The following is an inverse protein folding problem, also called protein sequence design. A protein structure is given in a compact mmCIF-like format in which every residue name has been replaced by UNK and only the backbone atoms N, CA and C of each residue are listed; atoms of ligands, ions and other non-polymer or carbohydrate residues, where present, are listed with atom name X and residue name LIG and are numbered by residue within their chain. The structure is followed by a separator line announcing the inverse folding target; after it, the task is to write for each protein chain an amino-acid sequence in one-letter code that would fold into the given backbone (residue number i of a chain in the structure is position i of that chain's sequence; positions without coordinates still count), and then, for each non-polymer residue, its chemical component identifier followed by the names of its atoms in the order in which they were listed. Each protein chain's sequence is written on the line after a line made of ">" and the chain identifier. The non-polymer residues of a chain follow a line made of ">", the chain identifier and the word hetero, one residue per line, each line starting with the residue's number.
data_IF_413744561256
#
_entry.id   IF_413744561256
#
_cell.length_a   1.000
_cell.length_b   1.000
_cell.length_c   1.000
_cell.angle_alpha   90.00
_cell.angle_beta   90.00
_cell.angle_gamma   90.00
#
_symmetry.space_group_name_H-M   'P 1'
#
loop_
_entity.id
_entity.type
_entity.pdbx_description
1 polymer ?
#
# COMPACT_ATOMS: atom_id res chain seq x y z
N UNK A 1 -5.55 -17.65 18.87
CA UNK A 1 -6.51 -17.04 18.83
C UNK A 1 -6.91 -15.79 19.10
N UNK A 2 -8.11 -15.52 18.14
CA UNK A 2 -8.45 -13.72 18.23
C UNK A 2 -8.70 -13.38 19.75
N UNK A 3 -8.47 -12.23 20.65
CA UNK A 3 -8.49 -11.94 21.95
C UNK A 3 -9.56 -10.51 21.83
N UNK A 4 -10.77 -11.07 22.15
CA UNK A 4 -11.62 -10.10 22.28
C UNK A 4 -11.76 -9.34 23.48
N UNK A 5 -11.09 -8.00 23.20
CA UNK A 5 -10.85 -6.41 24.20
C UNK A 5 -12.26 -5.84 24.52
N UNK A 6 -13.35 -6.06 23.63
CA UNK A 6 -14.78 -5.81 24.37
C UNK A 6 -15.60 -5.67 23.14
N UNK A 7 -16.89 -5.61 23.54
CA UNK A 7 -18.08 -5.92 22.37
C UNK A 7 -17.41 -5.26 20.76
N UNK A 8 -16.58 -4.42 20.70
CA UNK A 8 -16.82 -3.15 19.40
C UNK A 8 -15.08 -3.88 19.09
N UNK A 9 -14.27 -4.45 19.49
CA UNK A 9 -12.71 -4.52 19.26
C UNK A 9 -12.46 -6.23 19.29
N UNK A 10 -11.48 -6.18 17.99
CA UNK A 10 -11.02 -7.55 18.41
C UNK A 10 -9.51 -7.81 18.02
N UNK A 11 -8.84 -8.80 18.74
CA UNK A 11 -7.40 -8.35 18.20
C UNK A 11 -6.70 -9.66 17.64
N UNK A 12 -6.39 -9.96 16.77
CA UNK A 12 -5.43 -11.17 16.09
C UNK A 12 -3.72 -10.56 16.53
N UNK A 13 -3.29 -9.44 17.07
CA UNK A 13 -1.91 -9.21 17.23
C UNK A 13 -1.57 -10.15 18.36
N UNK A 14 -0.25 -10.41 18.21
CA UNK A 14 0.63 -11.12 19.92
C UNK A 14 0.79 -9.99 21.13
N UNK A 15 1.33 -8.98 20.51
CA UNK A 15 2.00 -7.74 21.00
C UNK A 15 1.27 -6.38 20.22
N UNK A 16 0.66 -5.70 21.44
CA UNK A 16 -0.25 -4.14 21.05
C UNK A 16 0.24 -3.48 21.96
N UNK A 17 1.51 -1.91 21.31
CA UNK A 17 1.44 -1.15 22.39
C UNK A 17 0.65 -0.06 23.03
N UNK A 18 0.44 0.25 23.97
CA UNK A 18 -0.66 1.10 24.47
C UNK A 18 -1.32 1.96 23.78
N UNK A 19 -0.32 2.53 22.93
CA UNK A 19 -0.57 4.03 22.40
C UNK A 19 -1.55 2.86 21.28
N UNK A 20 -1.49 1.49 20.74
CA UNK A 20 -2.05 1.64 19.63
C UNK A 20 -3.50 1.04 20.27
N UNK A 21 -3.28 0.47 21.39
CA UNK A 21 -4.47 -0.43 22.03
C UNK A 21 -5.44 0.55 22.30
N UNK A 22 -5.06 2.05 22.66
CA UNK A 22 -5.95 3.26 22.69
C UNK A 22 -6.38 3.84 21.82
N UNK A 23 -5.78 4.21 21.18
CA UNK A 23 -6.41 4.53 19.66
C UNK A 23 -6.99 3.69 19.22
N UNK A 24 -7.27 2.46 18.96
CA UNK A 24 -8.14 1.15 18.72
C UNK A 24 -9.22 1.44 19.79
N UNK A 25 -9.16 1.67 20.71
CA UNK A 25 -10.06 1.75 21.45
C UNK A 25 -11.34 3.03 20.96
N UNK A 26 -10.52 4.35 20.97
CA UNK A 26 -11.25 4.99 20.64
C UNK A 26 -12.12 4.94 19.21
N UNK A 27 -11.48 4.56 18.46
CA UNK A 27 -12.11 3.62 17.05
C UNK A 27 -13.33 3.13 17.25
N UNK A 28 -12.98 2.38 18.25
CA UNK A 28 -14.43 1.33 18.28
C UNK A 28 -15.54 1.78 19.00
N UNK A 29 -15.45 2.77 19.56
CA UNK A 29 -16.65 3.56 19.82
C UNK A 29 -17.51 4.41 18.57
N UNK A 30 -16.86 4.54 17.80
CA UNK A 30 -17.37 5.38 16.55
C UNK A 30 -19.02 5.02 16.51
N UNK A 31 -19.77 5.82 16.33
CA UNK A 31 -21.07 5.63 16.04
C UNK A 31 -21.43 5.05 14.95
N UNK A 32 -20.57 5.09 13.64
CA UNK A 32 -20.79 4.56 12.19
C UNK A 32 -20.15 3.25 11.50
N UNK A 33 -19.86 2.47 12.99
CA UNK A 33 -19.89 0.93 12.70
C UNK A 33 -20.41 0.77 12.52
N UNK A 34 -20.26 -0.84 11.91
CA UNK A 34 -21.06 -1.65 11.01
C UNK A 34 -21.11 -3.21 11.64
N UNK A 35 -19.67 -3.50 12.67
CA UNK A 35 -19.65 -4.16 13.55
C UNK A 35 -18.02 -4.07 13.94
N UNK A 36 -17.44 -4.75 14.85
CA UNK A 36 -16.03 -4.78 15.66
C UNK A 36 -14.83 -4.29 14.88
N UNK A 37 -14.09 -3.27 15.57
CA UNK A 37 -13.14 -2.66 14.43
C UNK A 37 -11.93 -4.43 14.77
N UNK A 38 -11.45 -5.01 14.09
CA UNK A 38 -10.34 -6.24 14.13
C UNK A 38 -9.17 -5.86 13.64
N UNK A 39 -8.48 -5.68 14.48
CA UNK A 39 -6.87 -5.56 14.84
C UNK A 39 -6.05 -7.09 14.16
N UNK A 40 -5.27 -7.08 13.08
CA UNK A 40 -4.48 -7.82 12.46
C UNK A 40 -2.92 -7.80 13.00
N UNK A 41 -2.60 -8.72 12.82
CA UNK A 41 -1.38 -9.58 13.86
C UNK A 41 -0.13 -8.27 13.54
N UNK A 42 -0.20 -7.41 12.41
CA UNK A 42 0.91 -6.01 12.41
C UNK A 42 0.36 -4.53 13.14
N UNK A 43 -0.38 -5.18 13.87
CA UNK A 43 -1.40 -3.25 13.92
C UNK A 43 -0.24 -2.83 15.23
N UNK A 44 -0.33 -1.55 14.69
CA UNK A 44 0.62 -0.45 15.65
C UNK A 44 0.31 0.87 15.31
N UNK A 45 0.58 1.87 16.22
CA UNK A 45 0.10 3.33 16.19
C UNK A 45 0.40 3.78 14.70
N UNK A 46 -0.76 4.49 14.61
CA UNK A 46 -0.36 5.17 13.19
C UNK A 46 -1.24 6.42 13.45
N UNK A 47 -1.49 7.42 12.16
CA UNK A 47 -1.72 8.44 11.91
C UNK A 47 -3.56 8.64 11.76
N UNK A 48 -4.45 8.79 12.39
CA UNK A 48 -6.23 8.61 12.45
C UNK A 48 -6.59 7.07 13.72
N UNK A 49 -6.49 6.09 12.15
CA UNK A 49 -7.19 5.01 13.05
C UNK A 49 -5.67 3.95 12.98
N UNK A 50 -5.96 3.50 13.89
CA UNK A 50 -4.84 1.63 14.03
C UNK A 50 -4.03 1.44 12.66
N UNK A 51 -3.10 1.31 12.64
CA UNK A 51 -2.75 0.76 11.21
C UNK A 51 -2.78 -0.82 11.64
N UNK A 52 -2.74 -1.62 11.03
CA UNK A 52 -3.61 -2.79 10.90
C UNK A 52 -4.67 -3.55 11.10
N UNK A 53 -5.46 -1.89 11.28
CA UNK A 53 -6.93 -2.20 11.68
C UNK A 53 -7.84 -2.02 10.08
N UNK A 54 -9.26 -3.41 10.46
CA UNK A 54 -10.14 -3.34 9.24
C UNK A 54 -11.58 -2.66 10.28
N UNK A 55 -12.06 -1.79 9.51
CA UNK A 55 -12.76 -0.57 10.12
C UNK A 55 -13.83 -0.81 9.11
N UNK A 56 -15.05 -1.60 9.62
CA UNK A 56 -16.51 -1.80 9.18
C UNK A 56 -17.36 -0.47 8.94
N UNK A 57 -18.03 0.13 8.09
CA UNK A 57 -18.77 1.86 8.97
C UNK A 57 -20.15 1.36 7.79
N UNK A 58 -21.01 1.50 8.19
CA UNK A 58 -22.21 2.15 7.73
C UNK A 58 -22.52 3.01 7.22
N UNK A 59 -22.61 3.58 5.66
CA UNK A 59 -23.40 4.65 5.23
C UNK A 59 -22.09 6.20 5.60
N UNK A 60 -20.71 5.61 6.04
CA UNK A 60 -20.03 6.82 6.13
C UNK A 60 -18.60 6.11 5.58
N UNK A 61 -17.49 6.93 5.54
CA UNK A 61 -15.99 6.63 5.46
C UNK A 61 -14.93 7.51 6.16
N UNK A 62 -14.31 6.88 6.80
CA UNK A 62 -13.43 8.04 7.70
C UNK A 62 -11.76 7.71 6.29
N UNK A 63 -11.49 8.95 5.97
CA UNK A 63 -10.32 9.21 5.11
C UNK A 63 -9.01 8.84 5.74
N UNK A 64 -8.90 9.24 6.97
CA UNK A 64 -7.77 8.71 7.57
C UNK A 64 -7.81 7.01 8.06
N UNK A 65 -8.71 6.58 8.02
CA UNK A 65 -8.44 5.08 8.29
C UNK A 65 -8.33 4.22 7.15
N UNK A 66 -8.20 4.87 5.85
CA UNK A 66 -7.55 4.53 4.65
C UNK A 66 -5.73 4.47 4.23
N UNK A 67 -5.61 5.48 4.87
CA UNK A 67 -4.20 6.20 5.34
C UNK A 67 -3.94 7.19 4.03
N UNK A 68 -2.38 8.10 4.00
CA UNK A 68 -2.70 9.05 3.48
C UNK A 68 -1.82 8.66 2.66
N UNK A 69 -1.53 7.55 1.97
CA UNK A 69 -1.03 7.09 1.11
C UNK A 69 -2.03 5.85 0.36
N UNK A 70 -2.90 6.34 -0.17
CA UNK A 70 -3.99 5.60 -0.50
C UNK A 70 -4.02 4.40 -1.59
N UNK A 71 -4.22 3.32 -1.43
CA UNK A 71 -3.74 2.22 -2.60
C UNK A 71 -2.73 1.81 -2.14
N UNK A 72 -1.53 2.09 -1.76
CA UNK A 72 -0.75 1.06 -1.31
C UNK A 72 -0.98 -0.15 -0.97
N UNK A 73 0.61 -0.74 -1.54
CA UNK A 73 0.23 -2.33 -1.63
C UNK A 73 1.36 -2.76 -2.11
N UNK A 74 1.33 -4.72 -2.59
CA UNK A 74 2.02 -5.10 -2.67
C UNK A 74 2.01 -5.34 -4.32
N UNK A 75 3.22 -5.59 -5.15
CA UNK A 75 3.22 -6.72 -5.94
C UNK A 75 4.47 -7.43 -5.95
N UNK A 76 4.18 -8.77 -6.04
CA UNK A 76 5.05 -9.87 -6.19
C UNK A 76 4.87 -11.05 -7.84
N UNK A 77 5.90 -10.86 -8.09
CA UNK A 77 5.71 -12.12 -9.24
C UNK A 77 6.65 -13.32 -9.35
N UNK A 78 6.03 -14.52 -9.20
CA UNK A 78 7.43 -15.63 -9.51
C UNK A 78 7.66 -15.85 -11.04
N UNK A 79 9.16 -16.57 -11.16
CA UNK A 79 10.03 -16.56 -12.34
C UNK A 79 10.36 -18.14 -12.34
N UNK A 80 10.30 -18.52 -13.88
CA UNK A 80 10.96 -20.03 -13.97
C UNK A 80 12.27 -19.60 -13.56
N UNK A 81 13.07 -19.08 -13.18
CA UNK A 81 14.44 -18.88 -12.66
C UNK A 81 14.38 -19.70 -10.93
N UNK A 82 15.40 -20.33 -10.83
CA UNK A 82 15.78 -21.01 -9.56
C UNK A 82 17.51 -19.95 -9.47
N UNK A 83 17.84 -20.11 -7.99
CA UNK A 83 18.83 -19.56 -7.39
C UNK A 83 20.03 -19.72 -8.56
N UNK A 84 20.24 -21.03 -8.61
CA UNK A 84 20.97 -21.17 -9.33
C UNK A 84 21.75 -20.51 -10.82
N UNK A 85 20.06 -20.05 -11.08
CA UNK A 85 20.66 -19.62 -12.97
C UNK A 85 20.63 -17.63 -12.79
N UNK A 86 20.50 -17.32 -11.38
CA UNK A 86 21.42 -16.02 -11.02
C UNK A 86 22.56 -15.64 -11.41
N UNK A 87 22.75 -14.87 -11.72
CA UNK A 87 24.36 -14.16 -11.67
C UNK A 87 24.54 -14.58 -9.99
N UNK A 88 25.79 -14.77 -10.11
CA UNK A 88 26.80 -14.82 -8.73
C UNK A 88 26.93 -13.27 -8.08
N UNK A 89 27.54 -12.45 -8.61
CA UNK A 89 27.16 -11.10 -8.58
C UNK A 89 25.73 -10.25 -9.03
N UNK A 90 25.04 -9.82 -8.78
CA UNK A 90 24.04 -8.68 -8.70
C UNK A 90 24.19 -7.34 -9.13
N UNK A 91 25.14 -7.18 -8.74
CA UNK A 91 25.44 -5.42 -9.11
C UNK A 91 24.61 -4.95 -10.18
N UNK A 92 24.80 -5.38 -11.60
CA UNK A 92 24.31 -5.25 -12.59
C UNK A 92 22.52 -5.01 -12.76
N UNK A 93 22.18 -6.27 -12.27
CA UNK A 93 20.74 -6.41 -11.80
C UNK A 93 20.36 -5.60 -10.93
N UNK A 94 21.27 -5.31 -10.38
CA UNK A 94 20.89 -3.48 -8.70
C UNK A 94 20.82 -2.17 -9.77
N UNK A 95 21.80 -2.09 -11.05
CA UNK A 95 22.05 -0.70 -11.25
C UNK A 95 20.51 -0.82 -12.35
N UNK A 96 20.47 -1.76 -13.70
CA UNK A 96 19.43 -1.95 -13.79
C UNK A 96 17.87 -1.84 -13.22
N UNK A 97 17.90 -2.02 -12.01
CA UNK A 97 16.97 -1.99 -11.20
C UNK A 97 16.69 -0.43 -10.80
N UNK A 98 17.67 -0.11 -10.41
CA UNK A 98 17.53 1.74 -9.83
C UNK A 98 17.65 2.88 -11.00
N UNK A 99 17.94 2.14 -12.19
CA UNK A 99 17.97 2.83 -13.78
C UNK A 99 16.50 3.39 -14.34
N UNK A 100 15.87 1.53 -13.99
CA UNK A 100 14.60 1.73 -14.70
C UNK A 100 13.51 2.19 -13.55
N UNK A 101 14.16 2.08 -12.58
CA UNK A 101 12.64 2.55 -11.73
C UNK A 101 13.36 3.28 -10.64
N UNK A 102 12.79 5.07 -10.84
CA UNK A 102 13.11 5.89 -10.14
C UNK A 102 12.89 5.75 -8.71
N UNK A 103 13.34 6.31 -7.55
CA UNK A 103 13.65 6.09 -5.91
C UNK A 103 13.65 7.46 -5.47
N UNK A 104 13.41 8.05 -4.37
CA UNK A 104 12.87 8.84 -3.47
C UNK A 104 12.20 9.90 -3.56
N UNK A 105 12.31 10.60 -2.67
CA UNK A 105 11.24 12.04 -2.28
C UNK A 105 10.98 12.88 -3.48
N UNK A 106 9.95 12.78 -4.35
CA UNK A 106 9.52 13.82 -5.65
C UNK A 106 10.26 13.26 -6.65
N UNK A 107 10.50 12.10 -6.44
CA UNK A 107 11.61 11.65 -7.59
C UNK A 107 10.63 10.84 -8.52
N UNK A 108 10.78 11.00 -10.38
CA UNK A 108 10.07 10.28 -10.91
C UNK A 108 11.32 10.21 -12.63
N UNK A 109 9.75 9.64 -13.32
CA UNK A 109 10.64 9.74 -14.61
C UNK A 109 11.04 11.15 -15.37
N UNK A 110 12.47 11.68 -15.92
CA UNK A 110 12.60 13.02 -16.28
C UNK A 110 11.19 12.98 -17.70
N UNK A 111 11.06 14.10 -17.83
CA UNK A 111 10.06 14.61 -18.78
C UNK A 111 10.21 14.19 -20.28
N UNK A 112 11.43 13.57 -20.51
CA UNK A 112 12.25 13.10 -21.81
C UNK A 112 11.87 11.61 -21.53
N UNK A 113 11.51 10.70 -20.52
CA UNK A 113 11.21 9.50 -20.09
C UNK A 113 10.04 9.33 -19.40
N UNK A 114 9.38 10.02 -19.80
CA UNK A 114 7.66 10.30 -19.27
C UNK A 114 7.39 8.96 -20.44
N UNK A 115 6.82 7.93 -19.98
CA UNK A 115 5.74 7.56 -21.01
C UNK A 115 4.41 7.06 -20.70
N UNK A 116 3.49 8.34 -21.10
CA UNK A 116 2.02 8.09 -21.14
C UNK A 116 1.24 6.77 -21.27
N UNK A 117 1.45 5.86 -20.60
CA UNK A 117 1.16 4.44 -20.70
C UNK A 117 -0.70 4.53 -21.03
N UNK A 118 -0.96 3.17 -21.79
CA UNK A 118 -2.90 3.27 -22.14
C UNK A 118 -3.70 3.40 -21.23
N UNK A 119 -2.61 3.02 -19.81
CA UNK A 119 -3.59 2.54 -18.54
C UNK A 119 -3.39 4.73 -18.09
N UNK A 120 -2.70 4.57 -18.36
CA UNK A 120 -2.18 6.20 -17.28
C UNK A 120 -3.41 6.81 -18.17
N UNK A 121 -3.21 7.06 -19.73
CA UNK A 121 -4.13 7.87 -20.34
C UNK A 121 -6.08 7.63 -19.83
N UNK A 122 -6.55 6.08 -19.96
CA UNK A 122 -7.58 5.97 -19.51
C UNK A 122 -7.72 6.37 -18.00
N UNK A 123 -6.86 6.48 -17.16
CA UNK A 123 -6.89 6.92 -15.75
C UNK A 123 -7.45 8.29 -15.75
N UNK A 124 -7.27 9.09 -16.68
CA UNK A 124 -7.46 10.62 -16.40
C UNK A 124 -6.80 10.81 -15.01
N UNK A 125 -7.63 12.32 -15.30
CA UNK A 125 -7.34 12.99 -13.61
C UNK A 125 -8.09 12.24 -12.66
N UNK A 126 -7.87 12.83 -11.10
CA UNK A 126 -8.95 12.54 -10.22
C UNK A 126 -10.02 13.11 -10.38
N UNK A 127 -11.52 12.44 -9.97
CA UNK A 127 -12.60 12.99 -10.69
C UNK A 127 -13.06 14.09 -9.60
N UNK A 128 -13.13 14.04 -8.54
CA UNK A 128 -13.26 14.62 -7.03
C UNK A 128 -12.62 15.86 -7.28
N UNK A 129 -11.28 15.84 -7.65
CA UNK A 129 -10.62 17.33 -7.08
C UNK A 129 -9.76 18.01 -8.31
N UNK A 130 -10.53 17.39 -9.61
CA UNK A 130 -9.82 17.21 -10.87
C UNK A 130 -9.45 18.96 -11.09
N UNK A 131 -10.71 19.47 -11.11
CA UNK A 131 -10.49 21.38 -11.03
C UNK A 131 -9.83 22.17 -10.37
N UNK A 132 -9.26 21.26 -9.19
CA UNK A 132 -8.59 22.41 -8.18
C UNK A 132 -6.54 21.55 -8.46
N UNK A 133 -6.64 20.75 -9.35
CA UNK A 133 -5.08 20.42 -9.45
C UNK A 133 -4.80 21.73 -10.17
N UNK A 134 -3.19 22.14 -10.19
CA UNK A 134 -2.47 22.88 -10.37
C UNK A 134 -1.69 22.25 -11.48
N UNK A 135 -1.26 23.19 -12.46
CA UNK A 135 -0.70 21.83 -13.72
C UNK A 135 0.54 21.75 -13.06
N UNK A 136 1.14 21.86 -11.94
CA UNK A 136 2.58 21.13 -11.70
C UNK A 136 1.85 19.47 -10.74
N UNK A 137 0.98 19.52 -10.00
CA UNK A 137 0.23 18.28 -10.12
C UNK A 137 -0.35 17.40 -11.10
N UNK A 138 -0.74 17.80 -11.97
CA UNK A 138 -1.08 17.52 -13.20
C UNK A 138 0.25 16.62 -13.93
N UNK A 139 1.26 17.59 -13.98
CA UNK A 139 2.71 17.41 -14.82
C UNK A 139 3.13 15.77 -13.66
N UNK A 140 2.76 15.98 -12.32
CA UNK A 140 3.30 14.90 -11.26
C UNK A 140 2.80 14.05 -11.40
N UNK A 141 1.43 13.79 -11.71
CA UNK A 141 0.84 12.30 -11.97
C UNK A 141 1.68 11.94 -12.77
N UNK A 142 1.84 11.97 -14.26
CA UNK A 142 2.54 11.20 -15.44
C UNK A 142 3.69 11.11 -14.91
N UNK A 143 4.61 12.08 -14.57
CA UNK A 143 6.29 12.08 -14.30
C UNK A 143 6.87 10.92 -12.88
N UNK A 144 5.66 10.65 -12.26
CA UNK A 144 5.92 10.02 -10.73
C UNK A 144 5.04 8.32 -11.00
N UNK A 145 4.44 8.02 -12.30
CA UNK A 145 3.65 6.89 -12.95
C UNK A 145 5.24 6.20 -12.82
N UNK A 146 5.21 4.94 -13.00
CA UNK A 146 6.29 3.82 -12.46
C UNK A 146 7.12 4.33 -11.87
N UNK A 147 7.15 4.81 -10.97
CA UNK A 147 8.23 5.68 -9.21
C UNK A 147 8.02 4.57 -8.52
N UNK A 148 9.44 4.45 -8.30
CA UNK A 148 8.89 3.69 -6.43
C UNK A 148 8.41 4.63 -5.26
N UNK A 149 9.01 5.78 -4.97
CA UNK A 149 8.88 6.88 -4.14
C UNK A 149 10.06 6.32 -3.31
N UNK A 150 9.70 6.61 -1.82
CA UNK A 150 10.52 7.06 -0.22
C UNK A 150 9.18 6.04 0.35
N UNK A 151 10.28 6.27 1.67
CA UNK A 151 9.91 5.70 3.27
C UNK A 151 10.09 4.40 3.19
N UNK A 152 9.02 3.53 3.26
CA UNK A 152 8.88 2.02 3.44
C UNK A 152 8.97 1.14 2.44
N UNK A 153 8.58 1.86 1.06
CA UNK A 153 9.05 1.42 -0.54
C UNK A 153 10.00 0.87 -0.62
N UNK A 154 9.69 -0.51 -1.43
CA UNK A 154 11.40 -0.76 -2.17
C UNK A 154 10.62 -2.36 -3.22
N UNK A 155 11.97 -2.61 -3.88
CA UNK A 155 11.83 -3.63 -4.09
C UNK A 155 13.13 -4.28 -4.18
N UNK A 156 12.88 -5.65 -4.14
CA UNK A 156 13.56 -6.62 -3.78
C UNK A 156 13.47 -8.20 -4.47
N UNK A 157 14.60 -8.61 -5.29
CA UNK A 157 14.59 -9.83 -5.28
C UNK A 157 14.93 -11.14 -4.49
N UNK A 158 14.09 -11.96 -4.07
CA UNK A 158 14.00 -12.89 -3.12
C UNK A 158 13.96 -14.55 -3.84
N UNK A 159 13.89 -15.34 -2.95
CA UNK A 159 13.80 -16.70 -2.97
C UNK A 159 12.91 -17.39 -2.33
N UNK A 160 11.97 -18.22 -2.70
CA UNK A 160 11.02 -19.22 -2.00
C UNK A 160 11.75 -20.05 -1.12
N UNK A 161 10.89 -21.19 -0.49
CA UNK A 161 12.10 -22.20 0.12
C UNK A 161 11.88 -23.51 -1.18
N UNK A 162 11.56 -22.95 -2.01
CA UNK A 162 12.12 -23.98 -3.72
C UNK A 162 13.53 -23.48 -4.26
N UNK A 163 13.95 -22.68 -3.99
CA UNK A 163 14.87 -22.18 -4.81
C UNK A 163 14.43 -21.46 -5.94
N UNK A 164 12.72 -20.96 -6.04
CA UNK A 164 12.27 -19.87 -6.93
C UNK A 164 12.18 -18.53 -6.73
N UNK A 165 12.72 -17.51 -8.03
CA UNK A 165 13.09 -16.44 -7.92
C UNK A 165 12.09 -15.65 -7.76
N UNK A 166 11.66 -14.79 -7.10
CA UNK A 166 10.52 -13.84 -7.11
C UNK A 166 11.23 -12.41 -6.79
N UNK A 167 10.34 -11.59 -8.03
CA UNK A 167 10.82 -10.39 -7.38
C UNK A 167 8.98 -9.59 -6.88
N UNK A 168 9.52 -8.76 -5.37
CA UNK A 168 8.55 -8.06 -4.68
C UNK A 168 8.76 -7.25 -4.56
N UNK A 169 7.54 -6.17 -4.77
CA UNK A 169 7.38 -4.73 -4.73
C UNK A 169 6.03 -4.29 -3.64
N UNK A 170 6.78 -2.96 -3.25
CA UNK A 170 6.19 -2.41 -2.24
C UNK A 170 5.83 -0.81 -2.68
N UNK A 171 4.86 -0.15 -3.26
CA UNK A 171 4.86 0.84 -3.66
C UNK A 171 2.94 1.60 -3.27
N UNK A 172 2.98 2.59 -3.42
CA UNK A 172 1.32 3.46 -3.45
C UNK A 172 1.25 4.37 -4.48
N UNK A 173 0.17 5.02 -4.58
CA UNK A 173 -0.54 5.98 -5.03
C UNK A 173 0.89 7.60 -5.39
N UNK A 174 1.85 7.62 -5.14
CA UNK A 174 2.88 8.93 -4.58
C UNK A 174 1.81 9.81 -4.59
N UNK A 175 3.37 10.84 -4.55
CA UNK A 175 2.72 11.92 -3.97
C UNK A 175 1.73 12.51 -4.19
N UNK A 176 0.56 12.29 -5.38
CA UNK A 176 -0.56 12.56 -5.55
C UNK A 176 -1.80 12.35 -4.73
N UNK A 177 -1.64 10.97 -4.61
CA UNK A 177 -2.40 10.31 -3.28
C UNK A 177 -2.32 10.71 -2.01
N UNK A 178 -1.15 10.99 -1.57
CA UNK A 178 -1.35 11.21 -0.17
C UNK A 178 -1.51 13.02 -0.18
N UNK A 179 -1.63 13.86 -1.12
CA UNK A 179 -2.07 15.34 -1.69
C UNK A 179 -3.25 14.91 -1.13
N UNK A 180 -3.93 13.95 -2.09
CA UNK A 180 -5.56 13.83 -2.28
C UNK A 180 -5.96 13.18 -0.71
N UNK A 181 -5.29 12.67 -0.08
CA UNK A 181 -5.80 11.86 1.20
C UNK A 181 -5.61 13.37 1.99
N UNK A 182 -4.55 14.02 2.29
CA UNK A 182 -4.57 15.23 3.29
C UNK A 182 -5.53 15.93 3.07
N UNK A 183 -5.96 16.51 1.67
CA UNK A 183 -7.39 17.52 1.34
C UNK A 183 -8.43 16.77 1.93
N UNK A 184 -8.74 15.67 1.47
CA UNK A 184 -9.90 15.03 1.97
C UNK A 184 -10.28 14.36 3.74
N UNK A 185 -9.40 14.63 4.52
CA UNK A 185 -8.99 14.81 5.96
C UNK A 185 -9.04 15.99 6.14
N UNK A 186 -9.01 16.37 5.93
CA UNK A 186 -8.97 18.21 6.11
C UNK A 186 -10.45 18.28 6.24
N UNK A 187 -11.11 18.63 4.80
CA UNK A 187 -12.43 18.38 4.15
C UNK A 187 -13.06 17.69 5.25
N UNK A 188 -13.41 16.53 6.24
CA UNK A 188 -13.58 15.81 6.87
C UNK A 188 -13.37 16.02 8.00
N UNK A 189 -12.75 17.06 8.74
CA UNK A 189 -12.69 17.78 9.95
C UNK A 189 -13.46 18.84 10.41
N UNK A 190 -13.81 19.57 8.96
CA UNK A 190 -14.88 20.84 8.57
C UNK A 190 -15.95 20.35 8.53
N UNK A 191 -16.40 18.94 8.04
CA UNK A 191 -17.29 18.49 7.69
C UNK A 191 -17.98 18.26 9.61
N UNK A 192 -16.97 17.42 10.19
CA UNK A 192 -17.58 16.92 11.45
C UNK A 192 -17.96 18.22 12.14
N UNK A 193 -16.95 19.08 12.44
CA UNK A 193 -17.54 20.29 12.79
C UNK A 193 -19.29 20.98 12.55
N UNK A 194 -19.18 21.41 11.30
CA UNK A 194 -20.34 21.39 10.82
C UNK A 194 -21.56 20.80 11.44
N UNK A 195 -21.32 19.29 11.58
CA UNK A 195 -22.50 18.09 11.59
C UNK A 195 -22.29 17.99 13.64
N UNK A 196 -21.27 18.34 14.12
CA UNK A 196 -21.37 18.21 15.37
C UNK A 196 -20.89 16.85 15.72
N UNK A 197 -19.95 16.87 15.00
CA UNK A 197 -19.65 15.16 15.24
C UNK A 197 -18.89 14.88 16.71
N UNK A 198 -19.49 14.20 17.49
CA UNK A 198 -18.53 13.90 18.77
C UNK A 198 -17.51 12.84 18.54
N UNK A 199 -16.28 13.29 18.51
CA UNK A 199 -15.21 12.68 18.00
C UNK A 199 -13.92 12.94 19.66
N UNK A 200 -13.38 11.94 20.02
CA UNK A 200 -12.02 12.04 21.34
C UNK A 200 -11.08 11.86 20.17
N UNK A 201 -10.91 11.97 18.91
CA UNK A 201 -9.85 12.09 18.41
C UNK A 201 -10.62 12.54 16.94
N UNK A 202 -9.66 14.14 16.37
CA UNK A 202 -10.48 15.01 15.49
C UNK A 202 -9.83 14.31 14.31
N UNK A 203 -8.81 13.12 14.06
CA UNK A 203 -8.59 12.14 12.93
C UNK A 203 -9.51 11.09 12.67
N UNK A 204 -10.38 10.99 13.53
CA UNK A 204 -11.55 9.87 13.06
C UNK A 204 -12.55 11.16 12.58
N UNK A 205 -12.52 11.81 12.54
CA UNK A 205 -13.30 12.35 11.70
C UNK A 205 -14.09 11.83 9.88
N UNK A 206 -15.25 11.46 9.63
CA UNK A 206 -15.77 10.36 8.82
C UNK A 206 -16.92 12.04 7.91
N UNK A 207 -16.79 11.47 6.65
CA UNK A 207 -17.76 11.69 5.59
C UNK A 207 -19.05 10.82 5.50
N UNK A 208 -20.08 11.77 5.48
CA UNK A 208 -21.41 10.76 5.30
C UNK A 208 -22.24 10.69 3.92
N UNK A 209 -22.46 9.27 3.41
CA UNK A 209 -22.93 9.09 2.49
C UNK A 209 -24.11 10.10 1.67
N UNK A 210 -24.00 10.47 1.09
CA UNK A 210 -24.99 11.25 -0.03
C UNK A 210 -25.01 12.75 0.06
N UNK A 211 -23.60 13.27 0.66
CA UNK A 211 -23.19 14.29 0.69
C UNK A 211 -22.00 14.52 -0.39
N UNK A 212 -21.72 15.73 -0.96
CA UNK A 212 -20.76 15.87 -2.30
C UNK A 212 -19.23 15.80 -1.61
N UNK A 213 -18.85 16.02 -0.76
CA UNK A 213 -17.35 15.91 0.30
C UNK A 213 -17.41 14.39 0.01
N UNK A 214 -18.57 13.49 0.69
CA UNK A 214 -18.13 11.86 0.27
C UNK A 214 -17.84 11.44 -1.04
N UNK A 215 -18.97 12.13 -2.11
CA UNK A 215 -18.57 11.63 -3.31
C UNK A 215 -17.38 11.55 -3.96
N UNK A 216 -16.91 13.34 -3.57
CA UNK A 216 -15.69 13.52 -4.37
C UNK A 216 -14.93 12.52 -3.62
N UNK A 217 -14.81 12.65 -2.37
CA UNK A 217 -13.56 11.71 -1.46
C UNK A 217 -13.69 10.18 -2.54
N UNK A 218 -14.86 9.38 -2.70
CA UNK A 218 -14.62 8.40 -3.43
C UNK A 218 -14.33 7.95 -4.65
N UNK A 219 -14.59 9.27 -5.01
CA UNK A 219 -14.23 9.09 -6.67
C UNK A 219 -12.80 9.55 -6.64
N UNK A 220 -12.00 10.00 -5.86
CA UNK A 220 -10.27 10.18 -5.62
C UNK A 220 -10.06 9.74 -5.05
N UNK A 221 -10.79 8.65 -4.30
CA UNK A 221 -9.89 7.50 -3.36
C UNK A 221 -9.97 6.17 -4.95
N UNK A 222 -10.77 6.08 -5.42
CA UNK A 222 -10.27 5.05 -6.29
C UNK A 222 -10.17 5.21 -7.58
N UNK A 223 -9.60 6.30 -7.90
CA UNK A 223 -8.75 7.16 -8.72
C UNK A 223 -7.49 6.77 -7.89
N UNK A 224 -7.46 7.13 -6.85
CA UNK A 224 -5.51 7.09 -6.30
C UNK A 224 -5.18 5.02 -5.91
N UNK A 225 -6.47 4.38 -5.79
CA UNK A 225 -6.21 2.65 -5.81
C UNK A 225 -6.00 2.60 -7.35
N UNK A 226 -6.63 2.81 -8.24
CA UNK A 226 -5.85 2.37 -10.03
C UNK A 226 -4.76 2.76 -10.17
N UNK A 227 -4.82 4.08 -9.92
CA UNK A 227 -3.22 4.79 -9.99
C UNK A 227 -1.84 3.52 -9.46
N UNK A 228 -2.08 3.50 -8.06
CA UNK A 228 -1.18 2.64 -7.26
C UNK A 228 -1.24 1.45 -7.61
N UNK A 229 -2.19 0.51 -8.71
CA UNK A 229 -2.20 -0.75 -9.00
C UNK A 229 -1.31 -0.35 -9.98
N UNK A 230 -1.86 0.53 -11.10
CA UNK A 230 -0.85 1.12 -12.25
C UNK A 230 0.47 0.56 -11.75
N UNK A 231 0.48 1.98 -11.23
CA UNK A 231 1.82 2.35 -10.98
C UNK A 231 3.10 1.00 -10.35
N UNK A 232 2.21 -0.14 -9.91
CA UNK A 232 3.15 -1.36 -9.29
C UNK A 232 3.53 -1.98 -10.57
N UNK A 233 1.93 -2.38 -11.26
CA UNK A 233 2.09 -3.00 -12.69
C UNK A 233 3.40 -2.53 -13.47
N UNK A 234 3.31 -0.86 -13.50
CA UNK A 234 4.28 -1.03 -14.66
C UNK A 234 6.07 -0.99 -14.41
N UNK A 235 6.28 -0.66 -12.84
CA UNK A 235 7.02 -1.07 -11.97
C UNK A 235 8.03 -2.60 -12.02
N UNK A 236 7.03 -3.63 -11.66
CA UNK A 236 6.78 -4.80 -11.98
C UNK A 236 7.31 -5.55 -13.19
N UNK A 237 6.81 -4.70 -14.64
CA UNK A 237 7.13 -4.90 -15.68
C UNK A 237 8.68 -4.15 -16.14
N UNK A 238 9.21 -3.21 -15.23
CA UNK A 238 10.40 -2.71 -15.67
C UNK A 238 11.41 -3.64 -14.83
N UNK A 239 10.93 -4.10 -13.83
CA UNK A 239 11.79 -4.99 -12.98
C UNK A 239 12.27 -6.39 -13.51
N UNK A 240 10.87 -6.67 -14.28
CA UNK A 240 11.12 -8.03 -15.08
C UNK A 240 11.96 -8.07 -16.25
N UNK A 241 11.70 -6.75 -16.75
CA UNK A 241 12.78 -6.35 -17.84
C UNK A 241 13.99 -6.17 -17.57
N UNK A 242 14.71 -6.20 -16.35
CA UNK A 242 15.83 -5.54 -15.72
C UNK A 242 16.30 -7.23 -15.51
N UNK A 243 15.92 -7.91 -15.17
CA UNK A 243 16.14 -9.16 -14.62
C UNK A 243 16.50 -10.24 -15.90
N UNK A 244 15.67 -9.84 -17.33
CA UNK A 244 15.80 -10.39 -18.36
C UNK A 244 17.31 -9.84 -18.89
N UNK A 245 17.29 -8.90 -18.47
CA UNK A 245 18.98 -8.40 -19.02
C UNK A 245 20.06 -9.46 -18.89
N UNK A 246 19.72 -9.82 -17.46
CA UNK A 246 20.80 -10.97 -16.94
C UNK A 246 20.72 -11.84 -17.16
N UNK A 247 19.44 -12.15 -16.60
CA UNK A 247 18.81 -13.87 -16.99
C UNK A 247 17.85 -13.96 -18.20
N UNK A 248 18.45 -13.74 -19.79
CA UNK A 248 17.57 -13.77 -20.78
C UNK A 248 16.03 -15.24 -20.62
N UNK A 249 16.46 -16.12 -20.41
CA UNK A 249 15.44 -17.13 -20.19
C UNK A 249 14.13 -16.83 -19.30
N UNK A 250 14.12 -15.78 -18.07
CA UNK A 250 13.59 -15.67 -17.59
C UNK A 250 12.57 -15.49 -17.77
N UNK A 251 11.29 -16.30 -17.47
CA UNK A 251 9.73 -16.22 -18.09
C UNK A 251 8.80 -15.79 -16.27
N UNK A 252 7.63 -14.66 -16.70
CA UNK A 252 6.99 -14.83 -15.36
C UNK A 252 5.91 -15.94 -15.23
N UNK A 253 5.38 -16.81 -14.15
CA UNK A 253 4.74 -17.67 -13.84
C UNK A 253 3.74 -17.34 -13.74
N UNK A 254 3.76 -16.45 -12.66
CA UNK A 254 2.61 -15.84 -11.76
C UNK A 254 2.52 -14.58 -11.50
N UNK A 255 1.90 -13.09 -11.00
CA UNK A 255 1.82 -12.05 -10.55
C UNK A 255 0.89 -11.99 -9.71
N UNK A 256 1.16 -11.39 -8.18
CA UNK A 256 0.10 -10.66 -6.98
C UNK A 256 -0.11 -9.41 -7.16
N UNK A 257 -0.89 -8.71 -7.35
CA UNK A 257 -1.29 -7.33 -6.81
C UNK A 257 -1.83 -7.05 -6.15
N UNK A 258 -2.06 -6.45 -4.89
CA UNK A 258 -2.95 -6.08 -3.81
C UNK A 258 -2.77 -4.67 -3.68
N UNK A 259 -3.59 -4.38 -2.90
CA UNK A 259 -3.42 -3.38 -2.27
C UNK A 259 -3.81 -3.12 -0.21
N UNK A 260 -3.34 -2.52 -0.09
CA UNK A 260 -3.02 -2.82 1.74
C UNK A 260 -3.88 -1.35 2.48
N UNK A 261 -3.72 -0.49 1.59
CA UNK A 261 -4.54 0.38 2.08
C UNK A 261 -5.67 1.39 1.09
N UNK A 262 -6.82 0.44 1.28
CA UNK A 262 -7.73 0.92 0.45
C UNK A 262 -9.53 0.69 1.63
N UNK A 263 -10.55 1.29 0.38
CA UNK A 263 -11.93 1.10 1.10
C UNK A 263 -12.36 0.69 -0.21
N UNK A 264 -13.75 -0.52 -0.01
CA UNK A 264 -14.50 -0.45 -0.65
C UNK A 264 -15.44 -1.24 -0.19
N UNK A 265 -16.79 -0.74 -1.00
CA UNK A 265 -18.20 -1.16 -0.34
C UNK A 265 -18.09 -2.60 -0.77
N UNK A 266 -18.54 -3.35 0.55
CA UNK A 266 -18.93 -4.95 0.66
C UNK A 266 -19.99 -5.21 0.67
N UNK A 267 -20.95 -6.22 0.52
CA UNK A 267 -22.66 -7.33 1.33
C UNK A 267 -21.42 -7.78 2.61
N UNK A 268 -22.12 -7.73 3.03
CA UNK A 268 -22.77 -8.69 4.67
C UNK A 268 -23.52 -8.85 5.62
N UNK A 269 -24.21 -10.14 4.80
CA UNK A 269 -25.12 -10.68 5.49
C UNK A 269 -26.23 -9.51 5.18
N UNK A 270 -26.50 -9.42 4.02
CA UNK A 270 -27.43 -8.67 3.63
C UNK A 270 -27.57 -7.30 3.36
N UNK A 271 -26.41 -6.65 4.98
CA UNK A 271 -25.98 -5.10 4.64
C UNK A 271 -24.99 -4.48 3.60
N UNK A 272 -25.04 -3.36 2.94
CA UNK A 272 -23.81 -2.65 2.29
C UNK A 272 -23.19 -2.22 3.51
N UNK A 273 -21.62 -2.24 3.74
CA UNK A 273 -20.96 -1.51 4.45
C UNK A 273 -19.78 -1.30 3.74
N UNK A 274 -18.91 -0.37 4.15
CA UNK A 274 -17.49 0.32 3.39
C UNK A 274 -16.49 -0.17 4.94
N UNK A 275 -15.86 -1.10 4.15
CA UNK A 275 -15.00 -1.74 4.83
C UNK A 275 -13.34 -1.04 4.19
N UNK A 276 -12.83 0.37 4.85
CA UNK A 276 -11.46 0.52 4.80
C UNK A 276 -10.65 -0.41 5.75
N UNK A 277 -9.83 -0.76 4.61
CA UNK A 277 -9.06 -2.07 5.25
C UNK A 277 -7.47 -1.80 4.57
N UNK A 278 -6.71 -1.97 5.83
CA UNK A 278 -5.16 -1.87 5.42
C UNK A 278 -4.80 -3.26 5.13
N UNK A 279 -5.56 -4.32 5.09
CA UNK A 279 -5.85 -6.34 4.89
C UNK A 279 -6.95 -6.28 4.14
N UNK A 280 -6.48 -6.99 2.92
CA UNK A 280 -7.44 -7.27 2.12
C UNK A 280 -8.59 -8.28 2.60
N UNK A 281 -9.59 -8.22 2.37
CA UNK A 281 -10.73 -8.89 2.15
C UNK A 281 -11.73 -8.98 1.30
N UNK A 282 -11.20 -10.63 1.14
CA UNK A 282 -11.75 -10.83 -0.52
C UNK A 282 -11.22 -12.22 -0.94
N UNK A 283 -11.54 -12.45 -2.03
CA UNK A 283 -11.58 -14.07 -2.46
C UNK A 283 -9.48 -14.07 -3.10
N UNK A 284 -9.13 -12.49 -3.14
CA UNK A 284 -8.38 -12.07 -3.67
C UNK A 284 -7.16 -12.21 -2.23
N UNK A 285 -7.95 -11.47 -1.22
CA UNK A 285 -7.41 -11.67 -0.29
C UNK A 285 -7.02 -12.68 1.00
N UNK A 286 -7.93 -13.58 0.82
CA UNK A 286 -7.65 -14.83 0.85
C UNK A 286 -6.25 -15.49 0.46
N UNK A 287 -6.24 -15.38 -1.18
CA UNK A 287 -5.08 -15.93 -1.51
C UNK A 287 -3.95 -15.30 -1.28
N UNK A 288 -4.09 -13.84 -1.23
CA UNK A 288 -3.08 -13.10 -0.73
C UNK A 288 -2.78 -13.31 1.07
N UNK A 289 -3.57 -13.26 1.84
CA UNK A 289 -3.08 -13.35 3.20
C UNK A 289 -1.92 -15.11 3.45
N UNK A 290 -2.44 -15.83 2.43
CA UNK A 290 -2.14 -17.36 2.70
C UNK A 290 -1.16 -17.41 1.98
N UNK A 291 -0.78 -16.30 0.76
CA UNK A 291 0.57 -15.72 0.26
C UNK A 291 1.73 -15.17 1.06
N UNK A 292 0.59 -13.97 1.66
CA UNK A 292 1.41 -13.52 2.53
C UNK A 292 1.92 -13.99 3.81
N UNK A 293 1.27 -15.01 4.89
CA UNK A 293 1.55 -15.77 5.92
C UNK A 293 2.30 -16.64 5.32
N UNK A 294 2.34 -17.39 3.90
CA UNK A 294 2.84 -17.88 3.24
C UNK A 294 4.44 -17.47 2.89
N UNK A 295 4.48 -16.10 2.91
CA UNK A 295 5.27 -15.45 2.34
C UNK A 295 6.27 -14.95 3.47
N UNK A 296 5.56 -14.23 4.74
CA UNK A 296 6.26 -14.25 5.52
C UNK A 296 7.06 -15.50 6.35
N UNK A 297 6.60 -16.55 6.50
CA UNK A 297 7.00 -17.88 6.77
C UNK A 297 8.49 -18.17 5.62
N UNK A 298 8.15 -17.73 4.53
CA UNK A 298 8.95 -18.21 3.48
C UNK A 298 10.26 -17.37 3.65
N UNK A 299 10.13 -16.00 4.17
CA UNK A 299 11.35 -14.71 4.11
C UNK A 299 12.14 -14.91 5.20
N UNK A 300 11.64 -15.70 6.23
CA UNK A 300 12.33 -16.12 7.86
C UNK A 300 12.96 -17.03 7.41
N UNK A 301 13.07 -18.10 6.31
CA UNK A 301 13.54 -19.15 5.75
C UNK A 301 14.22 -18.74 4.59
N UNK A 302 14.62 -17.60 3.93
CA UNK A 302 15.43 -17.43 3.15
C UNK A 302 16.43 -17.34 3.65
N UNK A 303 17.65 -17.73 4.23
CA UNK A 303 18.90 -17.43 4.98
C UNK A 303 19.58 -17.59 3.36
N UNK A 304 20.00 -16.22 2.59
CA UNK A 304 20.81 -16.08 1.55
C UNK A 304 20.69 -14.99 0.84
N UNK A 305 20.48 -15.23 -0.54
CA UNK A 305 20.95 -14.08 -1.53
C UNK A 305 19.30 -12.84 -1.91
N UNK A 306 19.65 -11.61 -1.43
CA UNK A 306 18.02 -10.58 -1.42
C UNK A 306 19.01 -9.87 -2.05
N UNK A 307 18.36 -8.90 -3.12
CA UNK A 307 19.17 -7.42 -3.32
C UNK A 307 17.81 -6.72 -3.35
N UNK A 308 18.28 -5.65 -2.62
CA UNK A 308 17.03 -4.64 -2.37
C UNK A 308 17.51 -3.32 -2.62
N UNK A 309 16.68 -2.57 -3.04
CA UNK A 309 17.04 -0.99 -3.46
C UNK A 309 15.89 -0.19 -2.79
N UNK A 310 16.79 -0.03 -1.82
CA UNK A 310 15.50 1.20 -1.11
C UNK A 310 15.87 2.64 -1.11
N UNK A 311 15.00 3.36 -0.56
CA UNK A 311 15.53 5.16 -1.20
C UNK A 311 15.38 5.96 0.19
N UNK A 312 15.52 5.15 1.11
CA UNK A 312 16.05 6.08 2.42
C UNK A 312 17.14 5.11 4.01
N UNK A 313 17.22 5.96 4.63
CA UNK A 313 17.73 5.50 5.66
C UNK A 313 16.97 5.55 6.86
N UNK A 314 16.09 4.61 6.67
CA UNK A 314 14.66 4.53 7.76
C UNK A 314 15.77 3.40 8.70
N UNK A 315 15.56 4.11 10.21
CA UNK A 315 16.16 3.68 11.56
C UNK A 315 15.49 1.98 10.91
N UNK A 316 16.96 0.75 11.25
CA UNK A 316 16.67 -0.40 10.89
C UNK A 316 16.15 -0.89 12.24
N UNK A 317 15.39 -1.40 12.02
CA UNK A 317 14.94 -2.81 13.47
C UNK A 317 15.62 -3.58 13.08
N UNK A 318 16.65 -4.50 13.64
CA UNK A 318 17.40 -5.81 13.14
C UNK A 318 16.76 -7.15 12.86
N UNK A 319 16.42 -7.37 12.18
CA UNK A 319 16.30 -8.67 11.10
C UNK A 319 17.71 -9.24 11.17
N UNK A 320 17.30 -10.80 12.12
CA UNK A 320 17.87 -11.55 12.64
C UNK A 320 18.07 -13.00 11.12
N UNK A 321 19.29 -12.54 10.59
CA UNK A 321 19.41 -13.26 8.75
C UNK A 321 20.03 -12.67 7.88
N UNK A 322 21.13 -12.89 7.54
CA UNK A 322 22.35 -12.91 6.72
C UNK A 322 21.81 -12.27 5.21
N UNK A 323 21.02 -11.08 5.16
CA UNK A 323 20.96 -10.90 3.78
C UNK A 323 21.73 -10.16 3.18
N UNK A 324 22.81 -10.28 2.14
CA UNK A 324 23.68 -9.52 1.65
C UNK A 324 22.89 -8.16 1.56
N UNK A 325 23.31 -7.09 2.20
CA UNK A 325 23.35 -5.66 1.97
C UNK A 325 24.38 -4.74 1.55
N UNK A 326 23.87 -4.65 0.03
CA UNK A 326 24.63 -3.54 -0.65
C UNK A 326 24.02 -2.14 -0.27
N UNK A 327 24.55 -1.42 0.83
CA UNK A 327 24.20 -0.34 1.01
C UNK A 327 25.00 0.86 -0.08
N UNK A 328 24.34 1.52 -0.66
CA UNK A 328 24.37 2.58 -1.19
C UNK A 328 25.33 3.85 -0.12
N UNK A 329 26.91 3.79 -0.17
CA UNK A 329 27.11 5.21 -0.01
C UNK A 329 27.03 6.38 -0.42
N UNK A 330 26.94 7.39 -0.14
CA UNK A 330 26.71 8.50 0.23
C UNK A 330 25.74 9.25 -1.42
#
# INVERSE_FOLDING_TARGET
>A
MPNQINPNLTSWASELDDNALEQALRTSRLPILAGPVCLMADAHFGLGATVGSVVATKNALLPSAVGVDIGCGMVAAETSLTAAELPDDLKALHGLLRDRIPAGVGKGHGRAGTTMTPALVALGLPPGSASELSARQRTTIAVQFGSLGSGNHFVEVCLDERDRVWIVLHSGSRGIGNQLATAHIKTARLVAQEENQVLEDRDLAWLTEGRPEFDAYVSDMLWAQRYAWGNREQMMDAALAALRSVAPHAVETQRINCHHNYAVKENHGGEEVWSPARVPSGPVARTWASSRAQWERRRSSCAGRAVRCRTSPARMVPAVGSVARLRSAS
#
